data_IF_805743531782
#
_entry.id   IF_805743531782
#
_cell.length_a   1.000
_cell.length_b   1.000
_cell.length_c   1.000
_cell.angle_alpha   90.00
_cell.angle_beta   90.00
_cell.angle_gamma   90.00
#
_symmetry.space_group_name_H-M   'P 1'
#
loop_
_entity.id
_entity.type
_entity.pdbx_description
1 polymer ?
#
# COMPACT_ATOMS: atom_id res chain seq x y z
N UNK A 1 7.10 -9.32 17.47
CA UNK A 1 7.48 -8.95 16.28
C UNK A 1 8.40 -7.76 16.04
N UNK A 2 9.46 -8.34 15.53
CA UNK A 2 10.64 -6.91 14.99
C UNK A 2 10.01 -5.86 14.22
N UNK A 3 9.75 -4.93 14.76
CA UNK A 3 9.90 -3.55 14.02
C UNK A 3 10.97 -3.22 13.00
N UNK A 4 10.57 -3.26 11.60
CA UNK A 4 12.02 -3.39 10.76
C UNK A 4 12.41 -1.81 11.09
N UNK A 5 13.50 -1.77 10.89
CA UNK A 5 13.99 0.08 11.02
C UNK A 5 14.38 0.39 9.66
N UNK A 6 14.71 1.48 9.64
CA UNK A 6 15.16 2.25 8.53
C UNK A 6 16.73 1.44 7.82
N UNK A 7 17.28 0.61 8.99
CA UNK A 7 18.80 -0.11 8.39
C UNK A 7 18.31 -1.40 7.81
N UNK A 8 17.09 -1.88 7.27
CA UNK A 8 16.71 -3.60 7.22
C UNK A 8 16.85 -3.29 5.33
N UNK A 9 17.10 -4.27 4.80
CA UNK A 9 16.96 -4.17 3.39
C UNK A 9 15.45 -3.02 2.94
N UNK A 10 15.66 -2.57 2.10
CA UNK A 10 13.82 -2.06 0.99
C UNK A 10 12.87 -3.57 0.87
N UNK A 11 13.54 -4.67 0.45
CA UNK A 11 12.84 -5.67 -0.23
C UNK A 11 12.18 -6.09 1.45
N UNK A 12 12.97 -6.31 2.23
CA UNK A 12 12.70 -7.13 4.04
C UNK A 12 11.51 -6.05 4.26
N UNK A 13 11.68 -4.55 4.10
CA UNK A 13 10.20 -3.90 4.24
C UNK A 13 9.43 -3.37 4.01
N UNK A 14 9.51 -3.76 2.75
CA UNK A 14 8.45 -4.05 1.53
C UNK A 14 7.17 -5.19 1.76
N UNK A 15 7.83 -6.65 2.34
CA UNK A 15 7.10 -8.01 2.59
C UNK A 15 6.65 -7.74 3.91
N UNK A 16 6.94 -6.94 4.76
CA UNK A 16 6.49 -6.61 6.10
C UNK A 16 5.38 -5.90 5.92
N UNK A 17 5.34 -4.48 5.05
CA UNK A 17 4.27 -4.00 4.37
C UNK A 17 3.39 -4.91 4.00
N UNK A 18 3.41 -5.51 3.12
CA UNK A 18 3.04 -6.53 2.40
C UNK A 18 2.23 -7.43 3.57
N UNK A 19 3.16 -7.77 4.21
CA UNK A 19 2.19 -8.93 5.39
C UNK A 19 1.02 -7.66 6.16
N UNK A 20 1.47 -6.47 6.61
CA UNK A 20 0.35 -5.93 7.46
C UNK A 20 -0.79 -5.21 6.23
N UNK A 21 -0.57 -5.18 5.12
CA UNK A 21 -1.63 -4.62 4.64
C UNK A 21 -2.57 -6.27 4.17
N UNK A 22 -1.96 -7.40 3.93
CA UNK A 22 -2.77 -8.75 4.02
C UNK A 22 -3.67 -8.35 5.28
N UNK A 23 -2.98 -8.74 6.41
CA UNK A 23 -3.66 -8.96 8.01
C UNK A 23 -4.94 -7.83 7.63
N UNK A 24 -4.58 -6.80 7.13
CA UNK A 24 -5.66 -5.83 7.85
C UNK A 24 -6.80 -6.04 7.10
N UNK A 25 -6.59 -6.34 5.59
CA UNK A 25 -7.67 -6.85 4.37
C UNK A 25 -8.15 -8.08 4.76
N UNK A 26 -7.65 -8.92 5.43
CA UNK A 26 -8.31 -10.01 6.03
C UNK A 26 -9.42 -9.37 7.75
N UNK A 27 -8.56 -8.60 8.08
CA UNK A 27 -9.42 -8.28 9.40
C UNK A 27 -10.85 -7.19 9.25
N UNK A 28 -10.80 -6.82 7.65
CA UNK A 28 -11.97 -5.89 7.00
C UNK A 28 -11.66 -4.60 7.05
N UNK A 29 -10.73 -4.17 7.87
CA UNK A 29 -10.17 -2.86 8.32
C UNK A 29 -9.93 -2.07 7.35
N UNK A 30 -9.28 -2.45 6.34
CA UNK A 30 -8.72 -2.06 5.18
C UNK A 30 -9.74 -2.89 3.75
N UNK A 31 -9.86 -2.19 2.69
CA UNK A 31 -10.33 -2.17 1.47
C UNK A 31 -9.61 -2.08 -0.03
N UNK A 32 -9.00 -2.79 -0.92
CA UNK A 32 -8.26 -1.45 -1.90
C UNK A 32 -9.39 -1.29 -2.44
N UNK A 33 -9.23 -0.21 -3.52
CA UNK A 33 -10.03 0.34 -4.17
C UNK A 33 -9.66 1.03 -5.16
N UNK A 34 -9.89 1.18 -6.57
CA UNK A 34 -9.66 2.17 -7.36
C UNK A 34 -10.61 2.94 -8.41
N UNK A 35 -10.42 3.78 -8.68
CA UNK A 35 -11.91 4.68 -9.44
C UNK A 35 -12.95 4.70 -8.96
N UNK A 36 -13.34 4.66 -7.53
CA UNK A 36 -14.35 4.69 -7.03
C UNK A 36 -15.16 2.91 -6.57
N UNK A 37 -14.21 2.16 -6.64
CA UNK A 37 -14.78 1.18 -6.91
C UNK A 37 -13.49 -0.03 -6.14
N UNK A 38 -14.02 -1.10 -4.99
CA UNK A 38 -13.69 -1.85 -4.34
C UNK A 38 -12.80 -2.86 -5.12
N UNK A 39 -11.43 -3.33 -5.37
CA UNK A 39 -10.49 -4.43 -6.02
C UNK A 39 -11.60 -5.75 -5.99
N UNK A 40 -11.66 -6.59 -7.07
CA UNK A 40 -12.64 -7.91 -7.03
C UNK A 40 -10.83 -9.16 -6.95
N UNK A 41 -11.52 -10.15 -6.57
CA UNK A 41 -10.52 -11.64 -6.37
C UNK A 41 -10.63 -11.64 -5.00
N UNK A 42 -9.35 -12.59 -4.63
CA UNK A 42 -9.19 -12.93 -2.92
C UNK A 42 -7.87 -11.96 -2.64
N UNK A 43 -7.78 -11.93 -1.67
CA UNK A 43 -6.93 -10.88 -1.12
C UNK A 43 -5.52 -11.06 -1.30
N UNK A 44 -4.62 -12.12 -1.07
CA UNK A 44 -3.67 -12.60 -2.09
C UNK A 44 -3.60 -12.06 -3.50
N UNK A 45 -4.42 -11.96 -4.58
CA UNK A 45 -4.54 -11.78 -5.75
C UNK A 45 -4.36 -10.28 -5.83
N UNK A 46 -5.26 -9.50 -4.91
CA UNK A 46 -4.73 -7.84 -4.56
C UNK A 46 -3.68 -7.40 -3.96
N UNK A 47 -2.69 -8.14 -2.97
CA UNK A 47 -1.70 -7.72 -2.42
C UNK A 47 -1.50 -8.52 -3.46
N UNK A 48 -0.65 -9.03 -4.08
CA UNK A 48 0.26 -9.54 -5.34
C UNK A 48 0.15 -8.06 -6.02
N UNK A 49 -0.88 -8.13 -6.97
CA UNK A 49 -1.19 -6.95 -7.56
C UNK A 49 -0.77 -5.71 -7.10
N UNK A 50 -0.85 -5.08 -6.19
CA UNK A 50 0.16 -4.19 -5.45
C UNK A 50 1.43 -4.40 -5.13
N UNK A 51 2.21 -5.48 -4.63
CA UNK A 51 3.53 -5.73 -4.86
C UNK A 51 4.22 -5.81 -6.36
N UNK A 52 3.70 -6.04 -7.55
CA UNK A 52 3.83 -6.49 -8.82
C UNK A 52 4.14 -4.83 -9.33
N UNK A 53 3.35 -4.12 -8.78
CA UNK A 53 3.42 -2.43 -9.53
C UNK A 53 4.48 -1.36 -8.26
N UNK A 54 4.54 -1.81 -7.45
CA UNK A 54 5.36 -1.37 -6.24
C UNK A 54 6.65 -0.99 -6.76
N UNK A 55 7.26 0.00 -7.00
CA UNK A 55 9.08 0.19 -7.49
C UNK A 55 9.81 -0.02 -6.70
N UNK A 56 10.78 -0.82 -7.79
CA UNK A 56 11.80 -1.61 -7.35
C UNK A 56 13.02 -1.02 -6.70
N UNK A 57 13.13 0.33 -7.22
CA UNK A 57 13.91 1.45 -6.63
C UNK A 57 13.18 2.38 -5.76
N UNK A 58 13.48 1.78 -3.89
CA UNK A 58 12.68 2.73 -2.95
C UNK A 58 13.33 4.23 -3.44
N UNK A 59 14.61 4.56 -3.97
CA UNK A 59 14.67 6.44 -4.06
C UNK A 59 13.68 7.10 -5.34
N UNK A 60 12.59 6.11 -5.61
CA UNK A 60 11.55 6.60 -6.56
C UNK A 60 10.58 7.06 -5.34
N UNK A 61 10.20 6.04 -4.77
CA UNK A 61 9.17 6.37 -3.68
C UNK A 61 8.90 7.77 -3.01
N UNK A 62 7.92 8.32 -2.82
CA UNK A 62 7.84 9.36 -1.88
C UNK A 62 7.83 9.21 -0.41
N UNK A 63 8.73 10.35 -0.02
CA UNK A 63 9.07 10.41 1.43
C UNK A 63 7.85 9.93 2.55
N UNK A 64 6.61 10.53 2.01
CA UNK A 64 5.67 10.23 2.95
C UNK A 64 4.39 9.14 1.46
N UNK A 65 4.31 7.88 2.49
CA UNK A 65 3.18 7.07 2.08
C UNK A 65 3.88 5.83 0.77
N UNK A 66 3.08 4.63 1.01
CA UNK A 66 3.36 4.05 0.12
C UNK A 66 2.49 3.70 -1.09
N UNK A 67 2.17 4.96 -1.62
CA UNK A 67 1.59 5.09 -3.22
C UNK A 67 1.44 5.90 -3.96
N UNK A 68 2.63 6.88 -3.49
CA UNK A 68 3.11 7.66 -4.96
C UNK A 68 4.64 7.44 -4.96
N UNK A 69 5.29 8.11 -6.71
CA UNK A 69 6.40 8.13 -6.54
C UNK A 69 6.84 9.84 -6.79
N UNK A 70 7.98 10.44 -6.47
CA UNK A 70 8.31 11.20 -6.24
C UNK A 70 9.41 12.10 -7.19
N UNK A 71 9.43 13.16 -7.51
CA UNK A 71 10.76 13.49 -8.57
C UNK A 71 12.17 13.84 -7.46
N UNK A 72 13.05 14.44 -8.26
CA UNK A 72 14.17 15.15 -7.63
C UNK A 72 13.79 16.74 -6.83
N UNK A 73 12.27 17.13 -6.84
CA UNK A 73 12.00 18.37 -6.77
C UNK A 73 11.28 18.18 -5.46
N UNK A 74 10.93 16.26 -5.31
CA UNK A 74 9.68 16.66 -4.30
C UNK A 74 8.18 16.50 -4.82
N UNK A 75 7.85 16.49 -5.86
CA UNK A 75 6.55 16.72 -6.59
C UNK A 75 6.23 15.03 -6.95
N UNK A 76 5.17 15.07 -6.33
CA UNK A 76 3.84 13.79 -6.21
C UNK A 76 3.94 13.49 -8.21
N UNK A 77 4.74 12.53 -8.62
CA UNK A 77 4.57 12.54 -9.82
C UNK A 77 3.54 10.85 -10.72
N UNK A 78 3.41 10.07 -9.86
CA UNK A 78 2.71 8.80 -10.35
C UNK A 78 2.31 8.32 -8.74
N UNK A 79 0.48 7.85 -8.99
CA UNK A 79 0.10 7.00 -8.01
C UNK A 79 0.24 5.58 -8.81
N UNK A 80 1.27 4.81 -7.90
CA UNK A 80 1.62 3.94 -8.93
C UNK A 80 0.71 2.19 -8.45
N UNK A 81 0.37 2.13 -7.24
CA UNK A 81 -0.12 0.80 -6.77
C UNK A 81 -1.77 0.71 -8.21
N UNK A 82 -2.11 2.33 -8.49
CA UNK A 82 -3.61 1.95 -8.81
C UNK A 82 -4.77 1.28 -8.14
N UNK A 83 -4.53 1.40 -6.87
CA UNK A 83 -5.59 1.24 -5.57
C UNK A 83 -5.05 1.96 -4.63
N UNK A 84 -6.00 2.74 -3.99
CA UNK A 84 -6.21 3.59 -2.69
C UNK A 84 -6.55 2.48 -1.45
N UNK A 85 -6.26 3.14 -0.40
CA UNK A 85 -6.35 2.14 0.78
C UNK A 85 -7.80 2.83 1.44
N UNK A 86 -8.82 1.72 1.26
CA UNK A 86 -10.47 2.81 2.44
C UNK A 86 -10.27 1.79 3.21
N UNK A 87 -10.08 2.60 4.67
CA UNK A 87 -9.66 2.35 6.27
C UNK A 87 -11.87 2.03 6.21
N UNK A 88 -12.15 1.20 7.15
CA UNK A 88 -13.56 0.62 7.56
C UNK A 88 -13.28 0.44 9.62
N UNK A 89 -14.36 2.03 9.32
CA UNK A 89 -14.04 2.02 10.93
C UNK A 89 -15.40 1.16 11.58
N UNK A 90 -15.20 0.62 13.05
CA UNK A 90 -16.32 0.38 13.89
C UNK A 90 -17.70 0.23 13.74
N UNK A 91 -18.22 2.11 13.66
CA UNK A 91 -19.03 2.49 12.83
C UNK A 91 -20.01 2.13 11.26
N UNK A 92 -19.17 1.78 10.92
CA UNK A 92 -19.26 1.23 9.29
C UNK A 92 -19.25 2.50 8.50
N UNK A 93 -18.22 3.63 8.84
CA UNK A 93 -18.04 4.82 8.26
C UNK A 93 -16.60 4.46 7.25
N UNK A 94 -16.18 4.64 6.48
CA UNK A 94 -14.94 4.94 5.15
C UNK A 94 -14.20 6.07 5.36
N UNK A 95 -13.14 5.97 4.67
CA UNK A 95 -11.97 6.52 4.59
C UNK A 95 -10.97 6.42 3.78
N UNK A 96 -11.06 7.41 2.84
CA UNK A 96 -9.82 6.75 1.43
C UNK A 96 -8.55 7.34 2.08
N UNK A 97 -7.74 6.84 1.65
CA UNK A 97 -6.45 7.42 1.55
C UNK A 97 -5.59 6.82 0.55
#
# INVERSE_FOLDING_TARGET
MYFLGEKSPYEERKQLFLSILYRLTQEGRIKLAFDGKFLEGTIEEQVQLYSDRCPKDERKLAGFGFQFTEDKHGNLIEFWPMCGFVWIYEDGSMEGT
#
